data_IF_560602525145
#
_entry.id   IF_560602525145
#
_cell.length_a   1.000
_cell.length_b   1.000
_cell.length_c   1.000
_cell.angle_alpha   90.00
_cell.angle_beta   90.00
_cell.angle_gamma   90.00
#
_symmetry.space_group_name_H-M   'P 1'
#
loop_
_entity.id
_entity.type
_entity.pdbx_description
1 polymer ?
#
# COMPACT_ATOMS: atom_id res chain seq x y z
N UNK A 1 0.47 18.60 -12.57
CA UNK A 1 0.41 17.37 -11.42
C UNK A 1 -0.91 16.59 -12.14
N UNK A 2 -1.40 15.92 -12.88
CA UNK A 2 -2.65 15.26 -13.30
C UNK A 2 -3.30 14.32 -12.25
N UNK A 3 -3.90 14.33 -11.14
CA UNK A 3 -4.36 13.68 -10.37
C UNK A 3 -5.28 12.65 -10.86
N UNK A 4 -6.08 12.36 -12.31
CA UNK A 4 -6.82 11.79 -12.42
C UNK A 4 -5.73 10.29 -13.11
N UNK A 5 -4.00 10.16 -12.46
CA UNK A 5 -3.50 9.54 -13.33
C UNK A 5 -3.11 8.59 -12.34
N UNK A 6 -3.21 9.18 -10.66
CA UNK A 6 -2.42 8.62 -10.02
C UNK A 6 -3.42 7.77 -9.20
N UNK A 7 -2.74 6.86 -8.90
CA UNK A 7 -3.90 5.90 -7.60
C UNK A 7 -3.51 6.35 -6.63
N UNK A 8 -4.55 6.86 -5.94
CA UNK A 8 -4.96 7.15 -4.67
C UNK A 8 -5.15 6.54 -3.53
N UNK A 9 -4.95 4.71 -3.70
CA UNK A 9 -4.87 3.73 -2.96
C UNK A 9 -3.45 3.43 -2.14
N UNK A 10 -2.64 4.43 -3.07
CA UNK A 10 -0.98 4.28 -2.65
C UNK A 10 -1.10 4.92 -1.16
N UNK A 11 -1.57 6.03 -1.07
CA UNK A 11 -2.25 7.09 0.19
C UNK A 11 -2.39 5.69 1.07
N UNK A 12 -3.43 4.84 1.26
CA UNK A 12 -3.69 4.12 1.81
C UNK A 12 -2.91 3.52 2.16
N UNK A 13 -1.98 2.55 0.82
CA UNK A 13 -1.46 1.31 1.36
C UNK A 13 -0.22 2.07 2.12
N UNK A 14 0.04 3.47 2.31
CA UNK A 14 1.52 3.88 2.40
C UNK A 14 1.32 4.16 3.87
N UNK A 15 0.54 4.77 4.46
CA UNK A 15 -0.40 4.82 5.70
C UNK A 15 -0.57 3.41 6.76
N UNK A 16 -1.32 2.56 5.84
CA UNK A 16 -1.16 1.44 6.95
C UNK A 16 0.51 0.59 6.49
N UNK A 17 1.53 1.09 6.21
CA UNK A 17 2.69 0.08 5.92
C UNK A 17 3.24 1.01 7.06
N UNK A 18 3.11 2.27 7.30
CA UNK A 18 3.67 3.07 8.33
C UNK A 18 3.33 2.45 9.73
N UNK A 19 2.00 2.42 9.72
CA UNK A 19 1.20 1.74 11.11
C UNK A 19 2.24 0.76 11.59
N UNK A 20 1.79 -0.53 10.20
CA UNK A 20 2.63 -1.89 10.79
C UNK A 20 3.89 -1.81 10.51
N UNK A 21 4.77 -0.91 10.31
CA UNK A 21 6.12 -0.91 9.97
C UNK A 21 6.91 -2.12 9.92
N UNK A 22 5.55 -3.18 8.59
CA UNK A 22 5.52 -4.60 8.44
C UNK A 22 4.81 -4.76 7.07
N UNK A 23 5.56 -5.28 6.19
CA UNK A 23 5.13 -5.61 4.60
C UNK A 23 3.95 -6.81 4.65
N UNK A 24 4.38 -7.80 6.15
CA UNK A 24 3.40 -8.93 5.61
C UNK A 24 2.08 -8.55 6.82
N UNK A 25 2.25 -7.57 7.38
CA UNK A 25 0.99 -7.43 8.82
C UNK A 25 0.46 -6.05 8.33
N UNK A 26 0.96 -5.20 6.99
CA UNK A 26 0.23 -4.36 6.46
C UNK A 26 -0.47 -5.30 5.53
N UNK A 27 -0.09 -6.53 4.14
CA UNK A 27 -0.59 -6.77 3.58
C UNK A 27 -1.91 -7.62 4.25
N UNK A 28 -1.64 -8.09 4.55
CA UNK A 28 -2.61 -9.39 5.64
C UNK A 28 -3.86 -7.81 6.20
N UNK A 29 -3.53 -6.80 6.87
CA UNK A 29 -4.41 -5.98 7.43
C UNK A 29 -5.65 -5.59 6.17
N UNK A 30 -4.90 -5.43 4.65
CA UNK A 30 -5.43 -4.74 3.65
C UNK A 30 -6.24 -5.65 2.95
N UNK A 31 -6.58 -7.13 3.32
CA UNK A 31 -6.38 -8.24 2.86
C UNK A 31 -5.72 -8.43 1.11
N UNK A 32 -4.56 -8.01 1.43
CA UNK A 32 -3.64 -8.23 0.06
C UNK A 32 -2.69 -9.21 0.27
N UNK A 33 -2.23 -9.94 -0.88
CA UNK A 33 -0.49 -10.78 -0.87
C UNK A 33 0.06 -9.98 -0.57
N UNK A 34 1.44 -10.29 0.54
CA UNK A 34 2.26 -9.64 0.57
C UNK A 34 3.23 -9.27 -0.55
N UNK A 35 3.21 -10.16 -1.69
CA UNK A 35 4.00 -9.34 -3.05
C UNK A 35 2.63 -7.84 -4.02
N UNK A 36 1.70 -7.75 -3.41
CA UNK A 36 1.11 -6.76 -4.09
C UNK A 36 0.95 -5.42 -3.10
N UNK A 37 1.33 -5.25 -1.90
CA UNK A 37 1.69 -4.72 -0.95
C UNK A 37 2.97 -4.17 -1.61
N UNK A 38 4.20 -5.02 -1.43
CA UNK A 38 5.28 -5.05 -1.78
C UNK A 38 5.42 -4.16 -3.16
N UNK A 39 4.81 -4.26 -4.22
CA UNK A 39 4.69 -3.70 -5.85
C UNK A 39 4.16 -2.19 -5.56
N UNK A 40 2.99 -2.51 -4.89
CA UNK A 40 2.05 -1.02 -4.69
C UNK A 40 3.17 -0.06 -4.77
N UNK A 41 3.75 -0.07 -3.99
CA UNK A 41 4.97 1.60 -3.62
C UNK A 41 6.59 0.80 -4.44
N UNK A 42 6.75 0.64 -5.10
CA UNK A 42 7.93 0.76 -6.31
C UNK A 42 7.29 1.92 -7.18
#
# INVERSE_FOLDING_TARGET
MNLRQIDLNLLVYLNVLIEECSVSAAANRLALTQSAMSNALK
#
